data_IF_380780180281
#
_entry.id   IF_380780180281
#
_cell.length_a   1.000
_cell.length_b   1.000
_cell.length_c   1.000
_cell.angle_alpha   90.00
_cell.angle_beta   90.00
_cell.angle_gamma   90.00
#
_symmetry.space_group_name_H-M   'P 1'
#
loop_
_entity.id
_entity.type
_entity.pdbx_description
1 polymer ?
#
# COMPACT_ATOMS: atom_id res chain seq x y z
N UNK A 1 -53.75 -2.05 21.31
CA UNK A 1 -54.37 -2.77 21.00
C UNK A 1 -54.88 -2.97 19.51
N UNK A 2 -54.32 -3.53 18.39
CA UNK A 2 -54.66 -4.17 16.86
C UNK A 2 -54.50 -2.82 15.85
N UNK A 3 -53.89 -3.34 15.07
CA UNK A 3 -53.93 -3.41 13.93
C UNK A 3 -54.01 -2.39 13.32
N UNK A 4 -53.57 -1.53 12.00
CA UNK A 4 -54.15 -1.51 10.39
C UNK A 4 -52.89 -1.41 9.15
N UNK A 5 -52.49 -2.46 8.89
CA UNK A 5 -51.99 -1.60 7.52
C UNK A 5 -52.77 -1.93 6.59
N UNK A 6 -52.18 -1.42 5.31
CA UNK A 6 -51.64 -0.79 4.72
C UNK A 6 -52.20 0.23 3.77
N UNK A 7 -51.49 1.40 3.08
CA UNK A 7 -51.43 2.29 1.58
C UNK A 7 -50.26 2.70 1.33
N UNK A 8 -49.79 1.85 0.25
CA UNK A 8 -49.11 2.56 -0.93
C UNK A 8 -49.43 4.01 -1.38
N UNK A 9 -48.42 5.06 -1.39
CA UNK A 9 -48.48 6.40 -1.96
C UNK A 9 -47.60 6.66 -2.69
N UNK A 10 -47.23 6.77 -3.93
CA UNK A 10 -45.83 7.15 -4.43
C UNK A 10 -46.42 8.65 -5.03
N UNK A 11 -46.31 9.61 -4.06
CA UNK A 11 -46.33 10.96 -4.02
C UNK A 11 -45.14 11.73 -3.09
N UNK A 12 -44.25 12.48 -3.69
CA UNK A 12 -43.41 13.71 -2.84
C UNK A 12 -43.97 14.59 -3.47
N UNK A 13 -44.45 15.37 -2.21
CA UNK A 13 -45.01 17.36 -2.44
C UNK A 13 -43.62 18.70 -2.66
N UNK A 14 -43.48 18.90 -3.91
CA UNK A 14 -42.72 19.94 -3.91
C UNK A 14 -43.41 20.65 -4.82
N UNK A 15 -43.32 22.43 -3.81
CA UNK A 15 -44.22 23.34 -4.80
C UNK A 15 -45.23 23.68 -5.38
N UNK A 16 -46.58 22.85 -4.68
CA UNK A 16 -47.44 23.14 -5.12
C UNK A 16 -48.47 22.21 -6.42
N UNK A 17 -47.42 21.19 -7.20
CA UNK A 17 -47.81 20.72 -8.69
C UNK A 17 -47.59 19.41 -8.59
N UNK A 18 -48.74 18.98 -8.74
CA UNK A 18 -48.71 16.92 -8.30
C UNK A 18 -48.09 16.36 -9.48
N UNK A 19 -46.78 16.27 -9.53
CA UNK A 19 -46.05 15.53 -10.80
C UNK A 19 -46.38 13.94 -10.35
N UNK A 20 -47.13 13.21 -11.81
CA UNK A 20 -47.41 11.53 -11.79
C UNK A 20 -45.75 11.10 -11.97
N UNK A 21 -45.19 10.55 -10.90
CA UNK A 21 -43.88 10.07 -11.41
C UNK A 21 -44.45 8.54 -12.46
N UNK A 22 -43.94 8.43 -13.71
CA UNK A 22 -44.05 8.29 -14.44
C UNK A 22 -43.31 6.39 -13.91
N UNK A 23 -43.37 5.19 -13.45
CA UNK A 23 -43.04 4.27 -13.33
C UNK A 23 -42.06 3.73 -14.32
N UNK A 24 -40.66 3.57 -14.17
CA UNK A 24 -39.98 3.50 -14.60
C UNK A 24 -39.59 1.97 -14.17
N UNK A 25 -40.78 0.84 -15.10
CA UNK A 25 -40.90 -0.21 -15.14
C UNK A 25 -39.55 -1.03 -15.69
N UNK A 26 -38.15 -0.23 -14.59
CA UNK A 26 -37.02 -1.28 -15.35
C UNK A 26 -37.39 -1.80 -14.35
N UNK A 27 -37.15 -3.21 -15.18
CA UNK A 27 -37.48 -4.95 -14.67
C UNK A 27 -36.01 -4.41 -13.49
N UNK A 28 -36.97 -5.25 -12.30
CA UNK A 28 -35.98 -6.00 -11.25
C UNK A 28 -34.91 -6.34 -11.44
N UNK A 29 -34.92 -7.49 -12.75
CA UNK A 29 -33.75 -7.83 -12.95
C UNK A 29 -32.01 -7.36 -13.54
N UNK A 30 -33.04 -6.18 -14.04
CA UNK A 30 -31.67 -5.01 -14.48
C UNK A 30 -30.88 -4.79 -13.10
N UNK A 31 -31.04 -3.83 -12.42
CA UNK A 31 -30.54 -3.44 -10.80
C UNK A 31 -30.00 -5.03 -10.13
N UNK A 32 -30.45 -6.27 -10.41
CA UNK A 32 -29.90 -7.32 -10.00
C UNK A 32 -28.70 -7.66 -10.56
N UNK A 33 -28.71 -7.25 -12.37
CA UNK A 33 -27.71 -7.94 -13.15
C UNK A 33 -26.05 -6.79 -13.04
N UNK A 34 -26.96 -5.34 -12.93
CA UNK A 34 -25.66 -4.21 -13.01
C UNK A 34 -25.08 -4.96 -11.54
N UNK A 35 -25.07 -5.01 -10.45
CA UNK A 35 -24.48 -5.40 -9.41
C UNK A 35 -24.21 -6.59 -9.59
N UNK A 36 -24.38 -7.76 -10.17
CA UNK A 36 -23.53 -8.97 -10.17
C UNK A 36 -22.54 -8.64 -11.05
N UNK A 37 -22.51 -7.67 -12.41
CA UNK A 37 -21.52 -7.19 -12.94
C UNK A 37 -20.41 -6.58 -12.19
N UNK A 38 -20.68 -5.61 -11.21
CA UNK A 38 -19.51 -4.72 -10.37
C UNK A 38 -18.67 -5.50 -9.50
N UNK A 39 -18.85 -6.88 -8.85
CA UNK A 39 -18.18 -7.82 -8.20
C UNK A 39 -17.31 -8.65 -9.02
N UNK A 40 -17.53 -8.65 -10.07
CA UNK A 40 -16.69 -9.93 -10.83
C UNK A 40 -15.26 -9.12 -11.30
N UNK A 41 -15.14 -7.41 -10.64
CA UNK A 41 -13.46 -6.86 -11.12
C UNK A 41 -13.12 -6.81 -9.12
N UNK A 42 -13.57 -7.79 -8.07
CA UNK A 42 -12.81 -7.10 -7.07
C UNK A 42 -11.91 -8.22 -6.63
N UNK A 43 -11.22 -9.12 -7.58
CA UNK A 43 -10.43 -10.43 -7.30
C UNK A 43 -9.00 -10.11 -7.98
N UNK A 44 -8.55 -9.04 -8.49
CA UNK A 44 -7.60 -8.67 -9.08
C UNK A 44 -5.84 -8.29 -8.55
N UNK A 45 -6.34 -6.74 -7.38
CA UNK A 45 -5.70 -6.18 -6.99
C UNK A 45 -4.57 -6.13 -5.59
N UNK A 46 -4.78 -7.43 -4.96
CA UNK A 46 -4.25 -7.93 -4.02
C UNK A 46 -2.87 -8.42 -3.83
N UNK A 47 -2.70 -9.15 -5.28
CA UNK A 47 -1.25 -9.26 -5.61
C UNK A 47 -0.37 -8.32 -6.34
N UNK A 48 -0.92 -6.92 -7.30
CA UNK A 48 -0.17 -6.39 -7.95
C UNK A 48 0.19 -5.18 -6.13
N UNK A 49 -0.83 -4.93 -5.29
CA UNK A 49 -0.63 -4.29 -4.28
C UNK A 49 0.63 -4.70 -3.66
N UNK A 50 0.52 -6.28 -2.92
CA UNK A 50 1.50 -6.69 -2.16
C UNK A 50 3.15 -6.66 -3.16
N UNK A 51 3.12 -6.68 -4.67
CA UNK A 51 3.91 -6.87 -5.57
C UNK A 51 4.96 -5.53 -5.25
N UNK A 52 3.79 -4.46 -5.15
CA UNK A 52 4.31 -3.02 -5.57
C UNK A 52 4.89 -2.17 -4.13
N UNK A 53 4.26 -2.79 -3.10
CA UNK A 53 4.74 -2.86 -1.68
C UNK A 53 6.41 -3.59 -1.21
N UNK A 54 6.08 -4.62 -1.85
CA UNK A 54 7.43 -5.43 -1.43
C UNK A 54 8.50 -5.06 -2.41
N UNK A 55 8.25 -4.39 -3.23
CA UNK A 55 9.41 -3.40 -4.80
C UNK A 55 9.71 -2.18 -3.70
N UNK A 56 8.89 -1.30 -3.84
CA UNK A 56 9.03 -0.39 -2.14
C UNK A 56 10.10 -0.86 -1.42
N UNK A 57 9.47 -1.45 -0.43
CA UNK A 57 10.29 -1.82 0.47
C UNK A 57 11.68 -2.09 0.01
N UNK A 58 11.94 -3.38 -0.76
CA UNK A 58 13.21 -3.72 -1.23
C UNK A 58 14.25 -2.19 -1.50
N UNK A 59 13.37 -1.59 -2.18
CA UNK A 59 14.15 -0.09 -2.96
C UNK A 59 14.73 0.52 -1.62
N UNK A 60 13.65 0.73 -0.69
CA UNK A 60 14.19 1.79 0.60
C UNK A 60 14.97 0.71 1.25
N UNK A 61 15.28 -0.14 1.64
CA UNK A 61 16.05 -0.66 2.27
C UNK A 61 17.60 -1.04 1.59
N UNK A 62 17.72 -1.51 0.27
CA UNK A 62 19.29 -1.28 -0.70
C UNK A 62 19.19 -0.07 -0.47
N UNK A 63 18.61 1.24 -0.57
CA UNK A 63 19.07 2.64 -0.68
C UNK A 63 19.67 3.13 0.53
N UNK A 64 19.07 2.27 1.97
CA UNK A 64 19.64 2.37 3.09
C UNK A 64 20.94 2.40 3.02
N UNK A 65 21.02 1.03 2.87
CA UNK A 65 22.40 -0.03 2.99
C UNK A 65 23.58 0.60 1.92
N UNK A 66 22.78 1.15 0.64
CA UNK A 66 23.98 2.31 -0.23
C UNK A 66 24.48 3.16 0.81
N UNK A 67 23.62 3.61 1.33
CA UNK A 67 24.53 5.54 1.91
C UNK A 67 25.23 4.59 3.16
N UNK A 68 24.95 3.44 3.93
CA UNK A 68 25.79 3.01 4.94
C UNK A 68 27.09 2.68 4.04
N UNK A 69 26.82 2.28 3.20
CA UNK A 69 28.57 1.74 2.35
C UNK A 69 29.07 2.98 2.12
N UNK A 70 28.33 4.14 1.36
CA UNK A 70 29.32 5.42 1.24
C UNK A 70 30.08 5.96 2.55
N UNK A 71 28.98 6.05 2.92
CA UNK A 71 29.23 6.22 4.83
C UNK A 71 30.61 5.99 5.55
N UNK A 72 30.55 4.64 5.05
CA UNK A 72 32.04 3.90 5.51
C UNK A 72 32.88 4.11 4.55
N UNK A 73 33.01 4.06 3.48
CA UNK A 73 33.63 4.34 2.26
C UNK A 73 34.18 6.04 2.69
N UNK A 74 33.48 7.08 2.93
CA UNK A 74 33.73 8.04 3.51
C UNK A 74 34.37 8.12 4.87
N UNK A 75 34.27 7.12 5.41
CA UNK A 75 35.08 7.32 6.76
C UNK A 75 36.74 7.28 6.41
N UNK A 76 36.23 6.29 5.89
CA UNK A 76 37.82 5.29 5.68
C UNK A 76 38.56 6.26 4.63
N UNK A 77 37.67 7.17 3.66
CA UNK A 77 38.92 7.98 3.16
C UNK A 77 39.55 9.23 3.40
N UNK A 78 38.44 9.52 4.83
CA UNK A 78 38.56 10.97 5.33
C UNK A 78 39.23 10.75 6.88
N UNK A 79 39.24 9.84 7.38
CA UNK A 79 40.05 9.41 8.72
C UNK A 79 39.42 10.48 9.60
N UNK A 80 38.37 10.61 9.32
CA UNK A 80 37.43 11.85 10.80
C UNK A 80 37.75 11.26 12.35
N UNK A 81 38.40 12.50 12.81
CA UNK A 81 38.49 11.97 14.37
C UNK A 81 37.25 11.62 14.72
N UNK A 82 37.10 10.71 15.62
CA UNK A 82 36.16 9.90 16.30
C UNK A 82 34.96 9.26 15.01
N UNK A 83 35.41 9.09 13.86
CA UNK A 83 34.08 8.79 12.75
C UNK A 83 34.03 7.15 12.89
N UNK A 84 35.17 6.54 13.04
CA UNK A 84 34.86 5.23 13.50
C UNK A 84 33.65 4.90 14.57
N UNK A 85 34.12 5.44 15.77
CA UNK A 85 33.16 5.27 17.07
C UNK A 85 31.64 5.89 16.87
N UNK A 86 31.09 7.07 15.81
CA UNK A 86 30.58 7.31 15.69
C UNK A 86 29.75 6.49 14.50
N UNK A 87 29.98 5.77 13.36
CA UNK A 87 29.89 4.85 13.06
C UNK A 87 29.45 3.57 13.60
N UNK A 88 30.44 3.07 14.66
CA UNK A 88 29.58 2.01 15.14
C UNK A 88 28.09 2.36 15.94
N UNK A 89 27.85 3.53 16.89
CA UNK A 89 27.50 3.25 18.09
C UNK A 89 26.32 3.97 16.91
N UNK A 90 26.04 4.77 15.85
CA UNK A 90 24.99 4.94 15.07
C UNK A 90 24.23 3.64 14.56
N UNK A 91 25.27 2.56 13.70
CA UNK A 91 25.06 1.55 13.19
C UNK A 91 23.66 0.60 14.17
N UNK A 92 24.84 0.53 15.57
CA UNK A 92 24.21 0.03 16.86
C UNK A 92 22.62 0.16 16.90
N UNK A 93 22.40 1.62 17.10
CA UNK A 93 21.21 2.22 17.59
C UNK A 93 20.14 1.67 15.99
N UNK A 94 20.59 1.93 15.18
CA UNK A 94 19.48 1.19 13.89
C UNK A 94 19.29 0.36 13.92
N UNK A 95 20.60 -0.77 14.33
CA UNK A 95 20.49 -2.02 14.19
C UNK A 95 19.15 -2.46 15.64
N UNK A 96 19.49 -1.95 16.57
CA UNK A 96 18.93 -2.26 17.72
C UNK A 96 17.10 -1.57 17.38
N UNK A 97 17.28 -0.41 16.84
CA UNK A 97 15.41 -0.20 16.42
C UNK A 97 14.60 -0.88 15.55
N UNK A 98 15.91 -1.51 14.73
CA UNK A 98 15.35 -2.74 13.88
C UNK A 98 15.18 -4.19 14.50
N UNK A 99 15.64 -4.32 15.61
CA UNK A 99 15.16 -5.87 16.71
C UNK A 99 16.01 -6.78 15.62
N UNK A 100 17.23 -6.80 15.33
CA UNK A 100 18.18 -7.52 14.57
C UNK A 100 19.23 -7.52 14.77
N UNK A 101 20.08 -8.78 14.79
CA UNK A 101 21.46 -8.71 15.02
C UNK A 101 22.50 -8.18 13.86
N UNK A 102 23.64 -7.50 14.20
CA UNK A 102 24.29 -7.33 13.10
C UNK A 102 24.40 -8.00 11.83
N UNK A 103 24.90 -9.34 11.84
CA UNK A 103 24.82 -10.29 10.93
C UNK A 103 23.45 -10.74 10.32
N UNK A 104 22.38 -10.82 11.38
CA UNK A 104 20.91 -10.00 9.77
C UNK A 104 20.82 -8.80 9.44
N UNK A 105 20.84 -7.89 9.96
CA UNK A 105 21.24 -6.53 9.43
C UNK A 105 22.25 -6.73 7.85
N UNK A 106 23.26 -7.05 7.54
CA UNK A 106 24.29 -7.32 7.22
C UNK A 106 23.73 -8.39 5.84
N UNK A 107 23.09 -9.50 5.85
CA UNK A 107 22.47 -10.19 5.16
C UNK A 107 21.59 -9.54 4.62
N UNK A 108 20.15 -8.62 5.54
CA UNK A 108 19.46 -7.71 4.88
C UNK A 108 19.77 -7.04 3.73
N UNK A 109 21.28 -6.45 3.94
CA UNK A 109 21.81 -5.34 3.16
C UNK A 109 21.71 -5.78 1.53
N UNK A 110 22.48 -7.20 1.87
CA UNK A 110 23.14 -7.61 0.64
C UNK A 110 22.00 -8.32 0.02
N UNK A 111 20.64 -8.92 0.44
CA UNK A 111 20.12 -9.73 0.05
C UNK A 111 19.26 -8.37 -0.88
N UNK A 112 18.97 -6.99 0.28
CA UNK A 112 18.39 -6.29 -0.71
C UNK A 112 18.77 -5.68 -1.89
N UNK A 113 20.18 -5.08 -1.79
CA UNK A 113 20.80 -4.79 -3.11
C UNK A 113 20.71 -5.84 -4.20
N UNK A 114 21.05 -6.87 -4.09
CA UNK A 114 20.86 -8.20 -5.22
C UNK A 114 19.40 -8.06 -5.76
N UNK A 115 18.43 -7.91 -4.99
CA UNK A 115 16.98 -7.85 -4.84
C UNK A 115 16.95 -6.63 -6.26
N UNK A 116 17.13 -5.73 -5.18
CA UNK A 116 16.44 -4.54 -6.77
C UNK A 116 17.36 -4.05 -7.63
N UNK A 117 18.85 -4.92 -7.21
CA UNK A 117 19.82 -4.72 -8.87
C UNK A 117 19.36 -5.79 -9.49
N UNK A 118 18.42 -6.55 -9.30
CA UNK A 118 17.69 -7.86 -10.46
C UNK A 118 16.46 -6.84 -10.56
N UNK A 119 16.02 -6.50 -10.28
CA UNK A 119 14.53 -5.59 -10.21
C UNK A 119 14.92 -4.64 -11.50
N UNK A 120 15.89 -3.61 -10.98
CA UNK A 120 16.25 -2.60 -11.73
C UNK A 120 17.10 -3.08 -13.19
N UNK A 121 17.18 -3.80 -12.95
CA UNK A 121 17.79 -4.83 -14.90
C UNK A 121 16.63 -5.64 -15.33
N UNK A 122 15.66 -5.66 -15.15
CA UNK A 122 14.27 -6.11 -15.66
C UNK A 122 13.08 -4.63 -15.99
N UNK A 123 13.52 -3.23 -15.82
CA UNK A 123 12.86 -2.43 -16.21
C UNK A 123 13.46 -1.60 -17.13
N UNK A 124 14.99 -2.17 -17.57
CA UNK A 124 15.52 -1.51 -18.36
C UNK A 124 15.58 -2.09 -19.65
#
# INVERSE_FOLDING_TARGET
MLALQPRYSNYTLSSGILHKTKEVGVKRWVIGAFCFLISGLAQSQDKDLKFANDMLVTAKVAGMCGTFKQMFAFQEATQMPGGDEFIERFLNTEISRLGMSLQEFMKLCTDSIESYNKLKRMSE
#
